data_IF_946116124361
#
_entry.id   IF_946116124361
#
_cell.length_a   1.000
_cell.length_b   1.000
_cell.length_c   1.000
_cell.angle_alpha   90.00
_cell.angle_beta   90.00
_cell.angle_gamma   90.00
#
_symmetry.space_group_name_H-M   'P 1'
#
loop_
_entity.id
_entity.type
_entity.pdbx_description
1 polymer ?
#
# COMPACT_ATOMS: atom_id res chain seq x y z
N UNK A 1 0.23 1.25 37.38
CA UNK A 1 -0.16 0.49 36.16
C UNK A 1 0.90 0.81 34.91
N UNK A 2 0.97 -0.58 34.59
CA UNK A 2 2.55 -0.61 33.44
C UNK A 2 1.15 -0.48 31.88
N UNK A 3 1.35 0.41 30.72
CA UNK A 3 0.43 1.20 30.13
C UNK A 3 1.47 0.51 28.80
N UNK A 4 1.51 -0.42 27.76
CA UNK A 4 2.35 -0.99 26.82
C UNK A 4 2.00 0.15 25.51
N UNK A 5 3.22 0.19 24.61
CA UNK A 5 3.17 1.47 23.41
C UNK A 5 2.34 0.92 22.57
N UNK A 6 1.83 -0.95 22.42
CA UNK A 6 1.47 -1.70 21.53
C UNK A 6 1.08 -2.51 22.24
N UNK A 7 -0.51 -3.15 22.24
CA UNK A 7 -0.92 -4.59 22.37
C UNK A 7 -1.97 -4.98 21.76
N UNK A 8 -1.30 -6.44 21.50
CA UNK A 8 -2.82 -6.85 20.52
C UNK A 8 -3.19 -7.92 20.98
N UNK A 9 -2.80 -8.39 22.90
CA UNK A 9 -3.84 -9.30 23.37
C UNK A 9 -5.21 -9.51 22.94
N UNK A 10 -6.07 -7.85 23.74
CA UNK A 10 -7.70 -8.28 23.13
C UNK A 10 -7.82 -8.46 21.51
N UNK A 11 -7.22 -8.18 21.04
CA UNK A 11 -7.36 -8.45 19.59
C UNK A 11 -7.34 -9.91 19.18
N UNK A 12 -6.19 -10.55 19.78
CA UNK A 12 -5.98 -11.82 19.50
C UNK A 12 -6.85 -12.54 20.17
N UNK A 13 -7.26 -12.33 21.39
CA UNK A 13 -7.95 -13.18 22.43
C UNK A 13 -9.39 -13.60 21.52
N UNK A 14 -9.91 -12.54 20.92
CA UNK A 14 -11.46 -12.30 20.43
C UNK A 14 -11.14 -13.79 18.92
N UNK A 15 -10.34 -14.04 18.48
CA UNK A 15 -10.13 -14.56 16.97
C UNK A 15 -9.22 -15.98 17.27
N UNK A 16 -8.69 -16.39 18.58
CA UNK A 16 -7.48 -16.84 18.82
C UNK A 16 -8.00 -18.48 18.12
N UNK A 17 -9.10 -18.79 18.72
CA UNK A 17 -9.36 -20.25 18.68
C UNK A 17 -9.74 -20.54 17.09
N UNK A 18 -10.49 -19.33 16.19
CA UNK A 18 -10.62 -19.56 14.94
C UNK A 18 -9.08 -19.42 14.08
N UNK A 19 -8.44 -18.62 14.16
CA UNK A 19 -6.56 -18.81 14.04
C UNK A 19 -6.05 -20.26 14.50
N UNK A 20 -6.50 -20.84 15.81
CA UNK A 20 -5.87 -22.01 15.74
C UNK A 20 -6.22 -22.86 15.00
N UNK A 21 -7.74 -23.24 14.41
CA UNK A 21 -8.60 -24.12 14.09
C UNK A 21 -8.02 -23.95 12.76
N UNK A 22 -7.76 -22.55 11.90
CA UNK A 22 -7.37 -22.62 10.80
C UNK A 22 -6.03 -23.36 10.22
N UNK A 23 -5.09 -22.80 11.24
CA UNK A 23 -3.51 -23.26 11.52
C UNK A 23 -3.61 -24.45 11.13
N UNK A 24 -4.50 -25.42 11.95
CA UNK A 24 -4.57 -26.98 11.92
C UNK A 24 -5.22 -28.18 10.90
N UNK A 25 -5.99 -26.69 10.07
CA UNK A 25 -6.50 -27.43 9.03
C UNK A 25 -5.79 -27.43 7.90
N UNK A 26 -4.64 -26.25 7.59
CA UNK A 26 -3.91 -25.94 6.88
C UNK A 26 -2.76 -26.61 6.99
N UNK A 27 -2.66 -27.14 8.06
CA UNK A 27 -0.79 -27.98 8.58
C UNK A 27 -1.43 -29.73 8.48
N UNK A 28 -2.70 -30.06 8.34
CA UNK A 28 -3.69 -31.19 7.87
C UNK A 28 -3.56 -31.35 6.35
N UNK A 29 -3.80 -30.76 5.90
CA UNK A 29 -3.65 -30.55 3.90
C UNK A 29 -2.49 -30.31 3.55
N UNK A 30 -1.48 -30.18 4.03
CA UNK A 30 0.34 -30.39 3.68
C UNK A 30 0.46 -29.16 2.59
N UNK A 31 -0.27 -28.25 2.43
CA UNK A 31 -0.79 -27.39 0.82
C UNK A 31 -0.61 -26.26 1.65
N UNK A 32 0.92 -25.47 1.86
CA UNK A 32 1.34 -24.57 2.69
C UNK A 32 1.78 -23.13 1.65
N UNK A 33 1.76 -23.66 -0.10
CA UNK A 33 2.27 -22.26 -0.57
C UNK A 33 1.19 -22.40 -1.79
N UNK A 34 0.41 -21.34 -2.87
CA UNK A 34 -0.60 -21.21 -3.07
C UNK A 34 -1.81 -22.03 -2.94
N UNK A 35 -2.14 -22.14 -1.65
CA UNK A 35 -3.66 -23.16 -1.42
C UNK A 35 -4.71 -22.30 -1.60
N UNK A 36 -5.59 -23.37 -0.95
CA UNK A 36 -7.28 -22.81 -1.30
C UNK A 36 -7.55 -22.13 -0.14
N UNK A 37 -6.80 -21.44 0.65
CA UNK A 37 -6.95 -20.41 1.77
C UNK A 37 -6.30 -19.14 1.50
N UNK A 38 -4.95 -19.20 0.70
CA UNK A 38 -4.87 -18.03 -0.50
C UNK A 38 -5.82 -17.58 -1.12
N UNK A 39 -6.46 -18.28 -2.22
CA UNK A 39 -7.30 -18.30 -2.99
C UNK A 39 -8.77 -17.46 -2.54
N UNK A 40 -9.24 -18.39 -1.15
CA UNK A 40 -10.60 -17.68 -0.90
C UNK A 40 -10.39 -16.21 -0.21
N UNK A 41 -8.85 -15.85 0.32
CA UNK A 41 -8.28 -14.82 0.93
C UNK A 41 -8.38 -13.63 -0.40
N UNK A 42 -7.86 -14.25 -1.71
CA UNK A 42 -8.02 -12.81 -2.80
C UNK A 42 -9.35 -12.85 -2.85
N UNK A 43 -10.11 -13.94 -3.32
CA UNK A 43 -11.86 -13.81 -3.79
C UNK A 43 -12.15 -12.93 -2.59
N UNK A 44 -12.44 -12.85 -1.16
CA UNK A 44 -13.42 -12.44 -0.02
C UNK A 44 -12.46 -11.00 -0.10
N UNK A 45 -11.47 -11.03 -0.32
CA UNK A 45 -10.67 -9.67 -0.32
C UNK A 45 -10.77 -8.43 -1.25
N UNK A 46 -10.96 -9.09 -2.51
CA UNK A 46 -11.31 -8.56 -3.75
C UNK A 46 -12.70 -8.07 -3.36
N UNK A 47 -13.79 -8.81 -2.93
CA UNK A 47 -15.04 -8.49 -2.84
C UNK A 47 -15.67 -7.58 -1.63
N UNK A 48 -14.89 -7.49 -0.61
CA UNK A 48 -14.53 -6.49 0.28
C UNK A 48 -14.10 -4.88 0.18
N UNK A 49 -13.35 -5.15 -0.91
CA UNK A 49 -12.79 -3.50 -1.53
C UNK A 49 -13.43 -3.11 -2.55
N UNK A 50 -14.42 -3.99 -3.23
CA UNK A 50 -15.06 -3.67 -4.24
C UNK A 50 -14.33 -3.68 -5.39
N UNK A 51 -13.21 -4.13 -5.36
CA UNK A 51 -11.67 -4.51 -6.83
C UNK A 51 -12.42 -5.79 -7.52
N UNK A 52 -11.82 -5.96 -8.46
CA UNK A 52 -12.00 -7.13 -9.64
C UNK A 52 -10.98 -7.84 -9.03
N UNK A 53 -9.88 -8.04 -8.75
CA UNK A 53 -8.84 -8.98 -8.20
C UNK A 53 -7.88 -8.33 -7.38
N UNK A 54 -7.63 -9.28 -6.38
CA UNK A 54 -6.73 -9.14 -5.36
C UNK A 54 -5.50 -10.19 -5.46
N UNK A 55 -4.38 -9.95 -5.15
CA UNK A 55 -2.91 -10.67 -5.33
C UNK A 55 -1.99 -10.83 -4.25
N UNK A 56 -2.18 -11.86 -2.95
CA UNK A 56 -1.38 -12.19 -2.42
C UNK A 56 -0.07 -11.56 -2.54
N UNK A 57 0.19 -11.49 -1.51
CA UNK A 57 2.26 -11.40 -1.87
C UNK A 57 3.06 -11.53 -0.11
N UNK A 58 4.24 -11.28 -0.45
CA UNK A 58 5.06 -12.05 1.11
C UNK A 58 4.94 -10.68 2.14
N UNK A 59 5.09 -8.98 1.36
CA UNK A 59 5.04 -8.26 2.29
C UNK A 59 4.80 -7.14 1.59
N UNK A 60 4.59 -5.66 2.32
CA UNK A 60 4.40 -4.89 1.93
C UNK A 60 5.25 -4.36 0.81
N UNK A 61 6.46 -4.46 0.69
CA UNK A 61 7.11 -4.10 0.17
C UNK A 61 7.13 -4.41 -1.28
N UNK A 62 6.54 -5.67 -1.73
CA UNK A 62 6.84 -6.20 -2.54
C UNK A 62 5.43 -6.05 -3.36
N UNK A 63 4.51 -5.81 -2.49
CA UNK A 63 2.86 -4.67 -3.11
C UNK A 63 2.87 -3.58 -3.37
N UNK A 64 4.03 -2.83 -2.54
CA UNK A 64 4.30 -1.67 -3.85
C UNK A 64 5.70 -1.94 -5.46
N UNK A 65 6.14 -3.06 -4.79
CA UNK A 65 7.10 -3.37 -6.24
C UNK A 65 7.18 -3.66 -7.04
N UNK A 66 5.72 -4.87 -6.98
CA UNK A 66 4.94 -5.64 -8.32
C UNK A 66 4.34 -4.55 -8.89
N UNK A 67 3.33 -3.95 -8.80
CA UNK A 67 2.77 -3.14 -9.80
C UNK A 67 3.95 -1.81 -10.54
N UNK A 68 4.92 -1.40 -9.92
CA UNK A 68 5.56 -0.56 -10.81
C UNK A 68 6.52 -1.59 -11.48
N UNK A 69 6.76 -2.59 -11.34
CA UNK A 69 7.36 -3.56 -12.16
C UNK A 69 6.22 -4.23 -13.44
N UNK A 70 5.13 -4.43 -12.99
CA UNK A 70 3.99 -4.50 -13.72
C UNK A 70 3.75 -3.31 -14.88
N UNK A 71 3.60 -1.99 -14.70
CA UNK A 71 3.94 -0.61 -15.46
C UNK A 71 5.27 -0.70 -16.23
N UNK A 72 6.09 -1.31 -15.99
CA UNK A 72 7.36 -1.33 -16.76
C UNK A 72 8.19 -0.13 -16.32
N UNK A 73 7.67 0.28 -15.14
CA UNK A 73 8.89 1.35 -14.38
C UNK A 73 10.01 0.92 -13.98
N UNK A 74 11.17 1.62 -14.48
CA UNK A 74 12.61 0.97 -14.40
C UNK A 74 13.61 1.97 -14.72
N UNK A 75 14.86 1.18 -14.65
CA UNK A 75 15.76 2.72 -14.81
C UNK A 75 15.47 3.51 -16.06
N UNK A 76 15.78 4.83 -15.20
CA UNK A 76 15.57 6.18 -15.86
C UNK A 76 14.22 7.09 -15.83
N UNK A 77 13.52 6.31 -15.12
CA UNK A 77 12.04 6.60 -14.82
C UNK A 77 12.01 7.59 -13.56
N UNK A 78 11.19 8.05 -13.10
CA UNK A 78 10.97 8.91 -12.04
C UNK A 78 9.48 8.78 -11.26
N UNK A 79 9.64 8.32 -9.92
CA UNK A 79 8.35 7.76 -9.31
C UNK A 79 8.34 9.12 -7.85
N UNK A 80 7.17 9.65 -7.82
CA UNK A 80 6.86 11.00 -7.00
C UNK A 80 6.36 9.75 -5.81
N UNK A 81 7.06 10.40 -4.59
CA UNK A 81 7.00 9.42 -3.07
C UNK A 81 6.61 10.44 -2.01
N UNK A 82 6.03 10.35 -0.87
CA UNK A 82 5.80 11.31 0.74
C UNK A 82 7.01 11.27 0.61
N UNK A 83 8.06 12.74 1.41
CA UNK A 83 9.28 12.02 2.01
C UNK A 83 9.46 11.64 3.48
N UNK A 84 8.14 11.76 4.44
CA UNK A 84 8.13 11.03 5.57
C UNK A 84 7.85 9.77 5.60
N UNK A 85 7.33 9.10 4.40
CA UNK A 85 6.62 7.59 4.69
C UNK A 85 8.27 6.76 5.24
N UNK A 86 6.90 5.08 5.05
CA UNK A 86 7.95 4.59 5.24
C UNK A 86 9.07 3.73 4.48
N UNK A 87 10.67 3.41 5.01
CA UNK A 87 11.87 3.53 3.81
C UNK A 87 11.01 2.51 2.74
N UNK A 88 9.91 1.67 2.66
CA UNK A 88 9.81 0.74 1.56
C UNK A 88 9.13 1.28 0.86
N UNK A 89 8.36 2.26 0.81
CA UNK A 89 7.97 2.80 -0.19
C UNK A 89 8.88 3.50 -1.32
N UNK A 90 10.01 3.90 -0.81
CA UNK A 90 11.59 4.44 -1.85
C UNK A 90 11.99 3.32 -2.33
N UNK A 91 12.14 2.79 -1.24
CA UNK A 91 13.03 1.09 -1.65
C UNK A 91 12.16 0.45 -2.99
N UNK A 92 11.02 0.19 -2.74
CA UNK A 92 10.05 -0.74 -3.91
C UNK A 92 10.43 0.11 -5.27
N UNK A 93 10.48 1.47 -5.32
CA UNK A 93 11.16 2.61 -6.53
C UNK A 93 11.82 1.88 -6.92
N UNK A 94 12.97 1.93 -5.85
CA UNK A 94 15.17 1.94 -6.24
C UNK A 94 14.86 0.23 -6.73
N UNK A 95 14.07 -0.58 -6.11
CA UNK A 95 14.69 -1.67 -6.69
C UNK A 95 14.23 -2.15 -8.06
N UNK A 96 13.29 -1.01 -8.45
CA UNK A 96 12.75 -1.46 -10.19
C UNK A 96 13.63 -0.63 -10.90
N UNK A 97 14.78 0.42 -10.43
CA UNK A 97 15.84 0.82 -11.31
C UNK A 97 15.79 2.59 -11.39
N UNK A 98 14.36 2.86 -10.81
CA UNK A 98 13.74 3.97 -10.92
C UNK A 98 14.26 4.79 -9.62
N UNK A 99 14.05 6.32 -10.17
CA UNK A 99 14.57 7.08 -9.34
C UNK A 99 13.26 7.59 -8.14
N UNK A 100 13.53 7.04 -6.59
CA UNK A 100 12.22 8.14 -6.16
C UNK A 100 12.13 9.39 -5.89
N UNK A 101 11.00 10.14 -6.24
CA UNK A 101 11.43 12.10 -6.25
C UNK A 101 10.62 12.30 -5.16
N UNK A 102 10.95 13.06 -4.03
CA UNK A 102 10.66 13.23 -3.06
C UNK A 102 9.68 14.48 -2.78
N UNK A 103 8.96 14.56 -2.56
CA UNK A 103 7.63 15.47 -2.14
C UNK A 103 7.07 15.77 -0.60
N UNK A 104 7.26 16.77 0.19
CA UNK A 104 7.12 17.45 1.22
C UNK A 104 5.68 17.09 1.54
N UNK A 105 5.10 16.22 2.75
CA UNK A 105 3.92 16.55 3.22
C UNK A 105 3.66 17.99 3.97
N UNK A 106 1.89 17.91 3.96
CA UNK A 106 1.73 18.94 4.77
C UNK A 106 1.82 19.14 6.24
N UNK A 107 1.88 20.27 6.97
CA UNK A 107 2.12 19.93 8.66
C UNK A 107 0.63 19.75 9.54
N UNK A 108 -0.21 20.09 8.56
CA UNK A 108 -1.65 19.28 8.82
C UNK A 108 -2.33 17.86 9.02
N UNK A 109 -1.95 17.41 8.05
CA UNK A 109 -2.20 16.07 8.12
C UNK A 109 -0.95 14.82 7.77
N UNK A 110 0.52 15.51 7.48
CA UNK A 110 1.64 14.74 7.30
C UNK A 110 1.37 14.01 6.10
N UNK A 111 0.39 13.99 5.23
CA UNK A 111 0.32 13.17 3.99
C UNK A 111 1.10 14.32 3.04
N UNK A 112 1.29 13.25 1.94
CA UNK A 112 1.70 14.24 0.40
C UNK A 112 1.61 15.65 0.28
N UNK A 113 1.92 16.46 0.01
CA UNK A 113 1.37 17.87 -0.76
C UNK A 113 1.04 17.72 -1.69
N UNK A 114 -0.37 17.83 -2.10
CA UNK A 114 -0.38 17.84 -3.87
C UNK A 114 -0.01 19.10 -4.48
N UNK A 115 0.41 20.29 -3.44
CA UNK A 115 0.06 21.84 -4.34
C UNK A 115 1.92 21.67 -4.71
N UNK A 116 2.48 20.45 -4.38
CA UNK A 116 4.05 20.90 -4.61
C UNK A 116 4.26 19.18 -5.51
N UNK A 117 3.24 18.69 -5.51
CA UNK A 117 3.89 17.15 -6.90
C UNK A 117 3.99 17.99 -8.19
N UNK A 118 3.52 18.53 -8.59
CA UNK A 118 3.42 19.57 -10.06
C UNK A 118 4.94 20.06 -10.09
N UNK A 119 5.21 20.73 -9.46
CA UNK A 119 6.52 21.30 -9.12
C UNK A 119 7.83 20.12 -9.73
N UNK A 120 7.76 18.79 -9.38
CA UNK A 120 8.61 17.99 -9.66
C UNK A 120 8.04 16.78 -9.94
N UNK A 121 7.34 16.89 -11.57
CA UNK A 121 7.06 16.46 -12.35
C UNK A 121 7.99 16.49 -12.95
N UNK A 122 8.86 15.64 -14.07
CA UNK A 122 9.38 16.04 -15.36
C UNK A 122 9.13 14.53 -16.45
N UNK A 123 9.80 15.03 -17.49
CA UNK A 123 9.07 14.06 -19.06
C UNK A 123 9.45 12.64 -18.23
N UNK A 124 10.36 12.27 -16.60
CA UNK A 124 10.66 10.53 -16.93
C UNK A 124 9.41 10.08 -15.68
N UNK A 125 9.04 11.46 -15.11
CA UNK A 125 7.62 11.04 -14.17
C UNK A 125 6.82 10.36 -14.44
N UNK A 126 6.60 8.36 -14.02
CA UNK A 126 5.92 7.57 -14.51
C UNK A 126 4.40 7.53 -13.42
N UNK A 127 4.97 7.57 -12.16
CA UNK A 127 4.02 7.49 -11.06
C UNK A 127 3.77 8.60 -10.04
N UNK A 128 2.81 8.46 -9.25
CA UNK A 128 2.71 8.62 -7.94
C UNK A 128 2.08 7.86 -6.86
N UNK A 129 2.81 7.64 -5.64
CA UNK A 129 2.45 6.62 -4.73
C UNK A 129 2.16 7.47 -3.64
N UNK A 130 0.42 7.38 -3.72
CA UNK A 130 0.22 8.12 -2.00
C UNK A 130 0.49 7.19 -0.97
N UNK A 131 0.99 7.52 0.22
CA UNK A 131 0.74 6.81 1.00
C UNK A 131 -0.47 7.69 2.30
N UNK A 132 -1.26 6.43 3.13
CA UNK A 132 -2.12 6.44 3.69
C UNK A 132 -1.73 6.90 4.93
N UNK A 133 -0.76 7.53 5.47
CA UNK A 133 0.22 7.61 6.51
C UNK A 133 -0.68 7.84 7.76
N UNK A 134 -0.35 7.47 8.97
CA UNK A 134 -1.28 7.66 10.42
C UNK A 134 -2.98 7.00 10.22
N UNK A 135 -3.00 6.32 9.11
CA UNK A 135 -4.45 5.78 8.46
C UNK A 135 -5.27 7.24 8.52
N UNK A 136 -4.81 8.08 8.23
CA UNK A 136 -5.75 9.20 7.33
C UNK A 136 -5.67 8.91 5.90
N UNK A 137 -6.66 8.90 5.13
CA UNK A 137 -6.51 8.95 3.69
C UNK A 137 -5.94 10.18 3.19
N UNK A 138 -4.84 10.08 2.21
CA UNK A 138 -4.13 11.07 1.13
C UNK A 138 -5.17 12.44 0.59
N UNK A 139 -4.35 13.24 -0.11
CA UNK A 139 -5.63 13.64 -0.64
C UNK A 139 -5.80 13.47 -2.31
N UNK A 140 -6.56 12.00 -2.52
CA UNK A 140 -6.74 11.67 -3.96
C UNK A 140 -7.36 12.45 -4.32
N UNK A 141 -8.40 13.30 -4.75
CA UNK A 141 -9.12 13.63 -5.61
C UNK A 141 -7.93 14.60 -6.32
N UNK A 142 -7.12 15.57 -5.50
CA UNK A 142 -5.82 16.13 -6.05
C UNK A 142 -5.05 15.66 -6.84
N UNK A 143 -4.66 14.36 -5.94
CA UNK A 143 -3.53 13.28 -6.68
C UNK A 143 -4.03 12.88 -8.08
N UNK A 144 -5.08 12.23 -7.42
CA UNK A 144 -5.75 11.97 -9.32
C UNK A 144 -5.98 12.69 -10.41
N UNK A 145 -6.35 14.36 -9.28
CA UNK A 145 -6.32 15.14 -11.13
C UNK A 145 -5.03 15.60 -11.90
N UNK A 146 -4.13 15.45 -10.74
CA UNK A 146 -2.77 15.77 -11.29
C UNK A 146 -2.17 14.70 -12.26
N UNK A 147 -2.62 13.62 -11.71
CA UNK A 147 -2.21 12.20 -12.38
C UNK A 147 -2.89 12.06 -13.61
N UNK A 148 -3.87 12.67 -13.75
CA UNK A 148 -4.67 12.67 -15.20
C UNK A 148 -4.33 13.69 -15.88
N UNK A 149 -3.81 14.78 -15.49
CA UNK A 149 -3.27 16.18 -16.34
C UNK A 149 -2.12 15.31 -17.06
N UNK A 150 -1.05 14.64 -16.18
CA UNK A 150 0.24 14.63 -16.28
C UNK A 150 0.22 12.66 -17.00
N UNK A 151 -0.99 12.14 -17.20
CA UNK A 151 -1.09 10.65 -17.77
C UNK A 151 -0.06 9.81 -16.47
N UNK A 152 -0.15 9.96 -15.47
CA UNK A 152 0.75 9.39 -14.66
C UNK A 152 0.06 8.34 -13.83
N UNK A 153 0.52 7.13 -13.48
CA UNK A 153 0.25 6.18 -12.86
C UNK A 153 0.10 6.60 -11.31
N UNK A 154 -1.21 5.34 -10.33
CA UNK A 154 -1.34 5.92 -9.04
C UNK A 154 -0.87 4.73 -8.27
N UNK A 155 -0.45 4.72 -7.66
CA UNK A 155 -0.47 3.51 -6.46
C UNK A 155 -0.57 4.03 -4.72
N UNK A 156 -1.54 3.19 -4.60
CA UNK A 156 -2.02 3.48 -2.91
C UNK A 156 -1.51 2.85 -1.91
N UNK A 157 -0.18 3.15 -1.19
CA UNK A 157 -0.23 2.34 0.00
C UNK A 157 -0.76 2.47 1.33
N UNK A 158 -1.77 1.49 1.59
CA UNK A 158 -2.83 1.52 2.60
C UNK A 158 -2.19 0.57 3.56
N UNK A 159 -0.87 0.53 4.21
CA UNK A 159 -0.48 -0.46 4.96
C UNK A 159 -1.09 -0.17 6.45
N UNK A 160 -0.84 1.24 6.49
CA UNK A 160 -1.57 1.68 8.08
C UNK A 160 -2.93 1.67 7.75
N UNK A 161 -3.29 1.96 6.89
CA UNK A 161 -4.77 3.11 6.79
C UNK A 161 -5.71 2.25 6.12
N UNK A 162 -5.76 0.89 6.23
CA UNK A 162 -6.83 0.22 5.41
C UNK A 162 -8.46 0.58 5.68
N UNK A 163 -8.88 0.48 7.05
CA UNK A 163 -10.29 1.69 7.62
C UNK A 163 -10.55 2.60 6.62
N UNK A 164 -9.28 3.64 6.52
CA UNK A 164 -9.41 4.71 5.94
C UNK A 164 -10.00 4.33 4.49
N UNK A 165 -9.68 3.47 3.69
CA UNK A 165 -9.79 3.90 2.26
C UNK A 165 -11.14 3.12 2.04
N UNK A 166 -11.22 2.48 2.80
CA UNK A 166 -12.82 2.19 2.81
C UNK A 166 -14.40 2.81 3.20
N UNK A 167 -13.96 4.34 3.38
CA UNK A 167 -15.29 5.47 3.45
C UNK A 167 -15.36 6.15 2.12
N UNK A 168 -14.06 6.14 0.99
CA UNK A 168 -14.61 6.72 -0.08
C UNK A 168 -15.58 5.95 -1.67
N UNK A 169 -16.83 4.97 -0.69
CA UNK A 169 -17.77 4.64 -1.81
C UNK A 169 -18.49 5.57 -1.60
#
# INVERSE_FOLDING_TARGET
MKIPFVSFEKMHDEIKDELTGKFQQVLAKNWFIQGEELAKFEEEYAAYCGVKYCVGVGNGLDALFLPLKAYGIGTGDEVIVPSNTFIATALAVSYTGATPVFVEPTLESFDIDPARIEEKITDKTKAIMAVHLYGQPAPMDEIMEIAKRHNLKVIEDSEIGRASCRERV
#
